data_IF_995434147236
#
_entry.id   IF_995434147236
#
_cell.length_a   1.000
_cell.length_b   1.000
_cell.length_c   1.000
_cell.angle_alpha   90.00
_cell.angle_beta   90.00
_cell.angle_gamma   90.00
#
_symmetry.space_group_name_H-M   'P 1'
#
loop_
_entity.id
_entity.type
_entity.pdbx_description
1 polymer ?
#
# COMPACT_ATOMS: atom_id res chain seq x y z
N UNK A 1 -23.25 29.77 22.77
CA UNK A 1 -21.99 28.47 23.18
C UNK A 1 -21.57 27.17 22.47
N UNK A 2 -22.57 25.87 22.77
CA UNK A 2 -22.03 24.59 22.12
C UNK A 2 -21.40 24.63 20.91
N UNK A 3 -22.21 25.43 19.80
CA UNK A 3 -21.70 25.23 18.82
C UNK A 3 -20.36 26.18 18.23
N UNK A 4 -19.88 27.22 18.83
CA UNK A 4 -18.98 27.80 19.46
C UNK A 4 -17.67 27.39 19.27
N UNK A 5 -17.61 26.82 20.55
CA UNK A 5 -16.83 25.87 21.44
C UNK A 5 -16.74 24.50 20.26
N UNK A 6 -17.58 24.13 20.05
CA UNK A 6 -17.33 22.97 18.63
C UNK A 6 -16.49 23.00 17.32
N UNK A 7 -16.77 24.42 16.68
CA UNK A 7 -16.06 25.23 16.06
C UNK A 7 -14.61 25.06 16.40
N UNK A 8 -14.73 25.79 16.90
CA UNK A 8 -12.99 26.28 18.09
C UNK A 8 -12.19 25.00 18.06
N UNK A 9 -12.96 23.98 18.13
CA UNK A 9 -11.79 22.79 18.62
C UNK A 9 -12.14 22.07 17.30
N UNK A 10 -12.44 21.85 16.21
CA UNK A 10 -12.50 21.36 15.28
C UNK A 10 -11.58 22.25 14.03
N UNK A 11 -11.40 23.49 14.33
CA UNK A 11 -10.30 24.63 13.64
C UNK A 11 -9.38 24.16 14.61
N UNK A 12 -8.86 24.12 15.83
CA UNK A 12 -7.74 23.67 16.46
C UNK A 12 -7.15 22.28 15.97
N UNK A 13 -8.00 21.22 15.63
CA UNK A 13 -7.61 19.99 15.26
C UNK A 13 -7.39 19.99 13.98
N UNK A 14 -8.29 20.58 12.75
CA UNK A 14 -7.58 21.33 11.58
C UNK A 14 -6.10 21.85 11.39
N UNK A 15 -5.70 22.74 12.16
CA UNK A 15 -4.93 23.53 12.34
C UNK A 15 -3.52 22.63 13.12
N UNK A 16 -3.70 21.45 13.91
CA UNK A 16 -2.59 20.60 14.27
C UNK A 16 -2.61 19.45 13.36
N UNK A 17 -3.67 19.28 12.43
CA UNK A 17 -3.39 18.28 11.68
C UNK A 17 -2.12 18.84 10.30
N UNK A 18 -2.88 20.05 10.52
CA UNK A 18 -2.48 20.66 8.99
C UNK A 18 -0.97 21.04 8.97
N UNK A 19 -0.40 21.14 10.79
CA UNK A 19 1.03 21.48 11.10
C UNK A 19 1.87 20.33 11.11
N UNK A 20 1.40 19.45 11.54
CA UNK A 20 1.57 17.50 11.24
C UNK A 20 1.88 17.51 9.89
N UNK A 21 1.23 17.68 9.32
CA UNK A 21 0.98 17.30 7.58
C UNK A 21 2.56 18.02 6.93
N UNK A 22 2.37 19.58 7.78
CA UNK A 22 3.58 20.35 6.88
C UNK A 22 5.17 20.03 7.27
N UNK A 23 5.07 19.52 8.30
CA UNK A 23 6.37 18.83 9.63
C UNK A 23 6.62 17.46 8.66
N UNK A 24 6.18 16.39 8.11
CA UNK A 24 6.28 15.50 7.28
C UNK A 24 6.47 15.70 5.94
N UNK A 25 5.95 16.91 5.16
CA UNK A 25 5.91 17.57 4.06
C UNK A 25 7.52 18.24 3.55
N UNK A 26 7.88 18.46 4.86
CA UNK A 26 8.92 19.08 4.60
C UNK A 26 10.43 18.12 4.25
N UNK A 27 10.93 18.45 3.08
CA UNK A 27 11.96 17.90 2.44
C UNK A 27 12.72 18.70 1.72
N UNK A 28 14.53 18.39 2.20
CA UNK A 28 15.61 19.06 1.93
C UNK A 28 16.10 18.75 0.64
N UNK A 29 15.73 19.88 -0.60
CA UNK A 29 16.45 19.86 -1.73
C UNK A 29 17.43 20.78 -1.72
N UNK A 30 18.88 20.54 -1.90
CA UNK A 30 20.14 21.42 -2.30
C UNK A 30 19.46 23.06 -3.15
N UNK A 31 19.67 23.86 -2.69
CA UNK A 31 18.88 24.98 -3.62
C UNK A 31 19.75 25.43 -4.63
N UNK A 32 21.02 24.71 -4.70
CA UNK A 32 21.96 24.84 -5.37
C UNK A 32 21.77 23.60 -6.35
N UNK A 33 20.18 22.72 -6.35
CA UNK A 33 20.26 21.64 -7.31
C UNK A 33 19.79 22.20 -8.47
N UNK A 34 20.38 21.83 -9.74
CA UNK A 34 20.07 22.40 -11.22
C UNK A 34 20.25 21.14 -11.75
N UNK A 35 18.93 20.91 -11.92
CA UNK A 35 18.39 19.03 -12.35
C UNK A 35 18.48 19.37 -14.50
N UNK A 36 19.17 18.74 -15.24
CA UNK A 36 19.23 19.09 -16.24
C UNK A 36 18.19 18.82 -17.24
N UNK A 37 17.61 19.81 -17.75
CA UNK A 37 16.44 19.40 -18.96
C UNK A 37 16.84 18.21 -19.97
N UNK A 38 16.55 17.24 -19.04
CA UNK A 38 16.63 16.01 -20.08
C UNK A 38 15.64 15.91 -21.40
N UNK A 39 15.70 15.78 -22.04
CA UNK A 39 15.36 15.12 -23.43
C UNK A 39 14.96 13.95 -24.15
N UNK A 40 14.19 13.14 -23.52
CA UNK A 40 13.59 11.41 -23.89
C UNK A 40 14.13 11.24 -25.21
N UNK A 41 14.00 11.89 -26.37
CA UNK A 41 14.13 11.45 -27.83
C UNK A 41 15.95 11.57 -27.57
N UNK A 42 16.74 12.11 -26.55
CA UNK A 42 18.59 11.39 -27.06
C UNK A 42 18.99 10.56 -26.33
N UNK A 43 17.83 10.09 -25.54
CA UNK A 43 17.97 8.40 -24.84
C UNK A 43 17.68 7.29 -25.47
N UNK A 44 15.94 7.56 -26.13
CA UNK A 44 15.40 6.54 -26.60
C UNK A 44 14.82 6.84 -27.75
N UNK A 45 14.71 6.31 -28.58
CA UNK A 45 13.90 5.95 -29.87
C UNK A 45 12.38 6.11 -30.18
N UNK A 46 11.81 6.86 -30.91
CA UNK A 46 10.28 7.44 -30.62
C UNK A 46 9.85 5.95 -31.33
N UNK A 47 10.25 4.48 -31.46
CA UNK A 47 8.99 3.62 -31.61
C UNK A 47 9.79 3.05 -30.05
N UNK A 48 10.59 3.34 -29.24
CA UNK A 48 10.50 2.98 -27.68
C UNK A 48 9.55 3.41 -26.86
N UNK A 49 9.76 5.53 -26.82
CA UNK A 49 8.90 5.83 -26.73
C UNK A 49 7.50 5.67 -26.80
N UNK A 50 6.93 5.41 -27.90
CA UNK A 50 5.31 5.24 -28.30
C UNK A 50 4.99 3.76 -27.94
N UNK A 51 6.40 2.98 -27.60
CA UNK A 51 5.85 1.56 -26.96
C UNK A 51 5.64 1.50 -25.70
N UNK A 52 6.24 2.57 -25.02
CA UNK A 52 6.18 2.42 -23.48
C UNK A 52 5.00 3.48 -23.49
N UNK A 53 4.58 4.69 -24.15
CA UNK A 53 3.43 5.36 -24.12
C UNK A 53 2.35 4.40 -24.19
N UNK A 54 2.39 3.59 -24.65
CA UNK A 54 0.85 2.70 -25.18
C UNK A 54 0.92 1.18 -23.80
N UNK A 55 2.13 1.28 -23.51
CA UNK A 55 2.17 0.46 -22.54
C UNK A 55 1.09 0.78 -21.26
N UNK A 56 1.66 2.06 -20.90
CA UNK A 56 1.33 2.73 -19.57
C UNK A 56 -0.20 3.24 -19.69
N UNK A 57 -0.37 3.53 -20.86
CA UNK A 57 -1.40 4.43 -21.23
C UNK A 57 -2.54 2.80 -21.10
N UNK A 58 -2.23 1.78 -21.13
CA UNK A 58 -3.57 0.93 -21.36
C UNK A 58 -3.48 0.67 -19.92
N UNK A 59 -2.48 0.12 -18.68
CA UNK A 59 -2.47 0.41 -17.44
C UNK A 59 -3.16 1.03 -16.66
N UNK A 60 -3.18 1.95 -17.14
CA UNK A 60 -3.97 3.03 -16.50
C UNK A 60 -5.41 3.13 -16.51
N UNK A 61 -5.55 3.28 -17.60
CA UNK A 61 -7.10 2.98 -18.16
C UNK A 61 -7.72 1.63 -17.18
N UNK A 62 -6.88 0.32 -17.16
CA UNK A 62 -7.27 -0.60 -17.16
C UNK A 62 -7.50 -0.53 -15.30
N UNK A 63 -6.57 -0.03 -14.70
CA UNK A 63 -6.53 0.29 -13.52
C UNK A 63 -8.03 1.27 -12.78
N UNK A 64 -8.24 2.29 -13.51
CA UNK A 64 -9.05 3.11 -13.10
C UNK A 64 -10.53 1.91 -13.27
N UNK A 65 -10.91 1.59 -14.42
CA UNK A 65 -12.03 0.78 -14.40
C UNK A 65 -12.29 -0.83 -13.72
N UNK A 66 -11.22 -0.85 -13.41
CA UNK A 66 -10.52 -1.79 -12.35
C UNK A 66 -11.30 -1.43 -11.04
N UNK A 67 -11.11 0.02 -10.49
CA UNK A 67 -11.15 0.55 -9.39
C UNK A 67 -12.63 1.01 -9.61
N UNK A 68 -13.37 1.74 -10.55
CA UNK A 68 -14.52 1.94 -10.89
C UNK A 68 -15.46 0.76 -10.74
N UNK A 69 -15.35 -0.68 -11.29
CA UNK A 69 -15.97 -2.02 -11.43
C UNK A 69 -15.39 -2.67 -9.22
N UNK A 70 -14.83 -2.15 -9.15
CA UNK A 70 -14.67 -2.65 -7.42
C UNK A 70 -15.82 -1.74 -6.73
N UNK A 71 -15.21 -0.70 -6.74
CA UNK A 71 -16.53 0.68 -6.00
C UNK A 71 -17.54 0.45 -6.23
N UNK A 72 -18.60 -0.09 -7.86
CA UNK A 72 -19.43 -0.44 -8.13
C UNK A 72 -19.94 -1.61 -7.38
N UNK A 73 -19.48 -2.76 -7.45
CA UNK A 73 -19.28 -3.91 -6.83
C UNK A 73 -19.99 -3.59 -5.14
N UNK A 74 -18.98 -2.93 -4.35
CA UNK A 74 -19.16 -2.69 -3.33
C UNK A 74 -20.51 -1.86 -2.94
N UNK A 75 -20.09 -1.15 -3.81
CA UNK A 75 -21.47 -0.19 -3.41
C UNK A 75 -23.23 -1.04 -3.61
N UNK A 76 -23.02 -1.96 -4.64
CA UNK A 76 -24.05 -2.55 -4.99
C UNK A 76 -24.47 -3.67 -3.73
N UNK A 77 -23.09 -4.38 -3.50
CA UNK A 77 -23.28 -4.83 -2.12
C UNK A 77 -23.53 -4.29 -0.67
N UNK A 78 -23.06 -2.88 -0.81
CA UNK A 78 -23.69 -1.99 0.44
C UNK A 78 -25.14 -1.82 0.52
N UNK A 79 -25.87 -1.93 -0.50
CA UNK A 79 -27.18 -1.20 -1.31
C UNK A 79 -27.66 -2.56 -0.71
N UNK A 80 -27.36 -3.99 -0.91
CA UNK A 80 -27.69 -4.97 -1.25
C UNK A 80 -28.15 -5.46 0.36
N UNK A 81 -26.80 -5.24 1.22
CA UNK A 81 -26.32 -6.21 2.18
C UNK A 81 -27.66 -5.88 2.93
N UNK A 82 -28.48 -4.97 3.83
CA UNK A 82 -29.80 -5.11 4.66
C UNK A 82 -30.74 -6.27 4.46
N UNK A 83 -30.56 -6.84 2.74
CA UNK A 83 -31.67 -7.72 2.54
C UNK A 83 -31.19 -8.69 2.96
N UNK A 84 -30.35 -9.04 2.37
CA UNK A 84 -29.44 -10.41 2.82
C UNK A 84 -28.71 -10.21 4.27
N UNK A 85 -28.66 -9.78 5.10
CA UNK A 85 -28.19 -9.68 6.35
C UNK A 85 -28.91 -10.26 7.42
N UNK A 86 -30.39 -10.22 7.22
CA UNK A 86 -31.51 -10.87 7.97
C UNK A 86 -31.59 -12.11 8.00
N UNK A 87 -30.87 -12.76 6.96
CA UNK A 87 -31.04 -14.44 6.32
C UNK A 87 -29.48 -15.15 7.06
N UNK A 88 -28.25 -14.24 7.94
CA UNK A 88 -27.37 -14.48 8.06
C UNK A 88 -27.74 -14.70 9.79
N UNK A 89 -26.44 -16.03 10.11
CA UNK A 89 -27.22 -16.63 11.20
C UNK A 89 -26.01 -16.12 12.50
N UNK A 90 -26.54 -16.12 13.50
CA UNK A 90 -25.80 -14.83 15.05
C UNK A 90 -26.06 -13.53 15.04
N UNK A 91 -24.86 -13.03 16.12
CA UNK A 91 -25.47 -11.43 16.50
C UNK A 91 -24.53 -10.83 15.53
N UNK A 92 -24.53 -9.71 15.87
CA UNK A 92 -24.25 -8.38 14.95
C UNK A 92 -22.79 -8.68 14.66
N UNK A 93 -21.84 -9.34 15.67
CA UNK A 93 -20.35 -9.42 15.41
C UNK A 93 -20.42 -10.62 14.02
N UNK A 94 -21.10 -11.66 14.34
CA UNK A 94 -20.97 -12.76 13.42
C UNK A 94 -20.93 -12.03 11.99
N UNK A 95 -22.63 -11.55 11.98
CA UNK A 95 -23.08 -11.25 10.82
C UNK A 95 -21.60 -9.70 9.91
N UNK A 96 -21.17 -9.08 10.56
CA UNK A 96 -20.63 -8.22 10.19
C UNK A 96 -19.43 -8.77 10.23
N UNK A 97 -18.27 -9.74 10.34
CA UNK A 97 -17.63 -10.36 9.87
C UNK A 97 -18.00 -11.56 8.63
N UNK A 98 -18.96 -11.99 8.61
CA UNK A 98 -19.64 -12.80 7.28
C UNK A 98 -19.72 -11.93 6.07
N UNK A 99 -20.06 -10.39 6.16
CA UNK A 99 -20.41 -9.52 5.33
C UNK A 99 -18.98 -9.08 5.12
N UNK A 100 -17.74 -8.79 5.79
CA UNK A 100 -16.27 -8.57 5.25
C UNK A 100 -16.03 -9.51 4.29
N UNK A 101 -16.03 -11.14 5.05
CA UNK A 101 -15.60 -12.18 3.52
C UNK A 101 -16.55 -11.83 2.11
N UNK A 102 -17.56 -11.80 2.67
CA UNK A 102 -18.47 -11.62 1.14
C UNK A 102 -18.06 -10.30 0.72
N UNK A 103 -17.02 -9.17 0.87
CA UNK A 103 -16.64 -7.55 0.29
C UNK A 103 -15.43 -7.79 0.09
N UNK A 104 -14.77 -9.26 0.76
CA UNK A 104 -13.80 -9.52 0.36
C UNK A 104 -13.62 -9.91 -0.88
N UNK A 105 -14.36 -10.99 -0.80
CA UNK A 105 -14.57 -12.22 -1.90
C UNK A 105 -15.07 -11.38 -3.62
N UNK A 106 -15.94 -10.24 -3.71
CA UNK A 106 -16.82 -9.40 -4.52
C UNK A 106 -15.56 -8.76 -4.74
N UNK A 107 -14.72 -7.98 -3.86
CA UNK A 107 -13.15 -7.38 -4.22
C UNK A 107 -12.50 -7.62 -5.10
N UNK A 108 -12.36 -9.12 -4.81
CA UNK A 108 -11.72 -9.78 -5.58
C UNK A 108 -11.91 -10.02 -7.01
N UNK A 109 -13.43 -10.67 -6.78
CA UNK A 109 -14.07 -10.77 -8.14
C UNK A 109 -14.47 -10.12 -9.13
N UNK A 110 -14.18 -8.40 -8.54
CA UNK A 110 -14.93 -7.33 -9.43
C UNK A 110 -13.44 -6.82 -10.49
N UNK A 111 -12.02 -7.09 -9.50
CA UNK A 111 -11.08 -7.39 -10.14
C UNK A 111 -10.21 -7.99 -10.61
N UNK A 112 -10.92 -9.15 -11.05
CA UNK A 112 -10.19 -10.23 -11.76
C UNK A 112 -10.20 -9.96 -13.08
N UNK A 113 -11.27 -9.80 -13.79
CA UNK A 113 -11.21 -9.62 -15.34
C UNK A 113 -9.97 -8.74 -15.40
N UNK A 114 -9.90 -7.25 -14.74
CA UNK A 114 -8.88 -6.43 -15.51
C UNK A 114 -7.61 -6.57 -14.96
N UNK A 115 -7.33 -7.28 -14.06
CA UNK A 115 -6.29 -8.14 -13.05
C UNK A 115 -5.34 -9.03 -14.39
N UNK A 116 -6.59 -10.50 -15.03
CA UNK A 116 -6.29 -10.65 -16.26
C UNK A 116 -5.79 -10.21 -17.47
N UNK A 117 -6.39 -9.10 -18.04
CA UNK A 117 -5.88 -8.05 -18.88
C UNK A 117 -4.95 -7.06 -18.92
N UNK A 118 -4.34 -7.15 -17.43
CA UNK A 118 -3.27 -6.34 -17.21
C UNK A 118 -1.96 -7.69 -17.50
N UNK A 119 -2.07 -8.65 -16.78
CA UNK A 119 -1.25 -9.79 -17.05
C UNK A 119 -1.19 -10.04 -18.26
N UNK A 120 -2.00 -10.52 -18.99
CA UNK A 120 -1.34 -10.65 -20.62
C UNK A 120 -0.96 -9.26 -21.15
N UNK A 121 -1.21 -8.25 -21.17
CA UNK A 121 -0.57 -7.12 -21.77
C UNK A 121 1.14 -7.12 -21.12
N UNK A 122 1.08 -7.33 -19.69
CA UNK A 122 2.75 -7.21 -19.12
C UNK A 122 3.37 -8.44 -19.92
N UNK A 123 2.26 -9.73 -19.98
CA UNK A 123 3.26 -10.99 -21.30
C UNK A 123 2.96 -10.47 -22.31
N UNK A 124 2.55 -9.73 -22.78
CA UNK A 124 2.28 -9.38 -24.54
C UNK A 124 3.38 -8.30 -24.56
N UNK A 125 4.33 -7.32 -24.02
CA UNK A 125 5.46 -6.30 -23.84
C UNK A 125 6.54 -7.55 -23.16
N UNK A 126 6.69 -8.78 -23.12
CA UNK A 126 7.96 -9.52 -22.34
C UNK A 126 8.24 -9.08 -21.06
N UNK A 127 7.26 -8.22 -20.55
CA UNK A 127 7.67 -8.00 -18.53
C UNK A 127 7.59 -9.09 -17.59
N UNK A 128 6.10 -9.47 -17.45
CA UNK A 128 5.21 -11.14 -17.25
C UNK A 128 5.88 -11.82 -17.57
N UNK A 129 6.69 -13.02 -16.79
CA UNK A 129 7.28 -14.05 -17.33
C UNK A 129 5.90 -15.54 -16.97
N UNK A 130 5.43 -15.37 -15.76
CA UNK A 130 4.08 -16.25 -14.55
C UNK A 130 3.45 -16.77 -15.43
N UNK A 131 2.79 -18.04 -15.55
CA UNK A 131 1.77 -18.72 -15.98
C UNK A 131 0.51 -17.81 -15.65
N UNK A 132 -0.49 -17.71 -16.26
CA UNK A 132 -2.06 -17.46 -15.57
C UNK A 132 -2.62 -18.34 -14.40
N UNK A 133 -1.90 -19.40 -14.33
CA UNK A 133 -2.39 -20.05 -13.11
C UNK A 133 -1.73 -19.97 -12.29
N UNK A 134 -0.09 -19.56 -12.30
CA UNK A 134 0.19 -18.82 -10.85
C UNK A 134 -0.05 -17.52 -10.98
N UNK A 135 -0.53 -16.90 -11.41
CA UNK A 135 -0.76 -15.40 -11.04
C UNK A 135 -1.91 -15.59 -10.77
N UNK A 136 -3.19 -15.89 -10.83
CA UNK A 136 -4.52 -16.36 -10.74
C UNK A 136 -4.43 -17.16 -9.20
N UNK A 137 -3.56 -17.85 -8.87
CA UNK A 137 -3.07 -18.25 -7.13
C UNK A 137 -2.26 -17.26 -6.39
N UNK A 138 -1.85 -16.77 -7.14
CA UNK A 138 -0.83 -15.50 -6.38
C UNK A 138 -1.89 -14.49 -6.42
N UNK A 139 -2.53 -14.16 -6.85
CA UNK A 139 -3.84 -12.91 -6.31
C UNK A 139 -4.72 -13.60 -5.59
N UNK A 140 -5.16 -14.99 -4.97
CA UNK A 140 -6.25 -15.25 -4.62
C UNK A 140 -6.10 -14.69 -2.96
N UNK A 141 -7.06 -14.18 -2.29
CA UNK A 141 -7.11 -13.54 -1.04
C UNK A 141 -6.18 -14.48 -0.01
N UNK A 142 -5.44 -14.29 0.84
CA UNK A 142 -4.59 -15.47 1.65
C UNK A 142 -5.00 -15.06 2.85
N UNK A 143 -5.07 -16.21 3.81
CA UNK A 143 -4.92 -16.53 5.24
C UNK A 143 -5.27 -15.43 5.96
N UNK A 144 -4.10 -14.84 5.92
CA UNK A 144 -2.99 -13.64 6.93
C UNK A 144 -4.26 -12.49 6.29
N UNK A 145 -4.23 -11.92 4.57
CA UNK A 145 -4.77 -10.70 4.39
C UNK A 145 -6.66 -10.78 4.77
N UNK A 146 -7.34 -12.44 5.07
CA UNK A 146 -8.72 -12.11 5.38
C UNK A 146 -8.65 -12.58 7.14
N UNK A 147 -7.47 -12.83 7.64
CA UNK A 147 -7.36 -12.74 9.25
C UNK A 147 -7.04 -11.16 9.61
N UNK A 148 -6.23 -10.61 8.90
CA UNK A 148 -6.32 -9.16 9.03
C UNK A 148 -7.69 -8.68 9.18
N UNK A 149 -7.82 -8.93 8.06
CA UNK A 149 -9.15 -7.87 7.90
C UNK A 149 -10.57 -8.03 9.07
N UNK A 150 -10.42 -9.65 9.39
CA UNK A 150 -11.99 -9.84 10.31
C UNK A 150 -11.38 -9.17 11.66
N UNK A 151 -9.87 -9.30 12.08
CA UNK A 151 -9.35 -8.70 13.38
C UNK A 151 -9.48 -6.96 13.09
N UNK A 152 -9.61 -6.78 11.79
CA UNK A 152 -9.84 -5.17 11.80
C UNK A 152 -11.08 -4.67 12.00
N UNK A 153 -11.97 -5.19 11.41
CA UNK A 153 -13.46 -5.34 11.39
C UNK A 153 -14.22 -5.92 12.60
N UNK A 154 -13.69 -6.33 13.67
CA UNK A 154 -13.96 -7.36 14.78
C UNK A 154 -13.56 -5.90 16.22
N UNK A 155 -12.44 -5.76 15.81
CA UNK A 155 -11.94 -4.40 16.47
C UNK A 155 -12.75 -3.28 16.35
N UNK A 156 -13.21 -2.65 15.31
CA UNK A 156 -14.07 -1.59 15.01
C UNK A 156 -15.29 -1.92 15.49
N UNK A 157 -16.11 -2.99 15.27
CA UNK A 157 -17.52 -3.43 16.02
C UNK A 157 -17.17 -3.04 17.72
N UNK A 158 -16.48 -4.04 17.99
CA UNK A 158 -16.37 -3.80 19.09
C UNK A 158 -16.11 -2.53 20.38
N UNK A 159 -15.30 -1.67 19.52
CA UNK A 159 -14.93 -0.32 20.02
C UNK A 159 -16.40 0.69 19.82
N UNK A 160 -16.95 0.42 18.51
CA UNK A 160 -18.05 0.85 18.09
C UNK A 160 -19.62 0.58 19.20
N UNK A 161 -19.37 -0.60 19.43
CA UNK A 161 -20.53 -1.07 20.78
C UNK A 161 -19.94 -0.84 22.00
N UNK A 162 -18.46 -0.62 22.42
CA UNK A 162 -18.43 0.42 23.63
C UNK A 162 -18.16 1.32 23.90
N UNK A 163 -17.62 2.48 22.92
CA UNK A 163 -17.82 3.78 23.00
C UNK A 163 -18.73 4.74 22.02
N UNK A 164 -19.58 3.96 21.61
CA UNK A 164 -20.75 4.84 20.56
C UNK A 164 -20.13 5.48 19.29
N UNK A 165 -20.43 6.90 19.15
CA UNK A 165 -20.16 7.90 18.03
C UNK A 165 -18.91 8.05 18.51
N UNK A 166 -17.88 8.03 19.88
CA UNK A 166 -17.01 8.35 19.63
C UNK A 166 -15.68 7.38 19.38
N UNK A 167 -15.82 5.65 19.14
CA UNK A 167 -15.14 4.62 18.34
C UNK A 167 -14.17 5.28 17.58
N UNK A 168 -14.15 6.29 17.12
CA UNK A 168 -13.15 6.77 16.28
C UNK A 168 -11.82 7.39 16.52
N UNK A 169 -12.24 7.80 17.72
CA UNK A 169 -10.69 8.07 18.91
C UNK A 169 -10.24 6.82 18.83
N UNK A 170 -10.19 6.08 19.25
CA UNK A 170 -9.93 4.63 19.45
C UNK A 170 -9.56 4.01 18.62
N UNK A 171 -10.29 3.83 17.53
CA UNK A 171 -10.01 3.19 16.57
C UNK A 171 -9.09 3.59 15.40
N UNK A 172 -9.07 4.76 14.97
CA UNK A 172 -7.38 5.69 14.31
C UNK A 172 -6.10 5.44 15.10
N UNK A 173 -6.19 6.02 16.58
CA UNK A 173 -4.90 5.06 17.06
C UNK A 173 -4.53 3.72 16.49
N UNK A 174 -5.39 3.11 16.97
CA UNK A 174 -5.55 1.54 16.90
C UNK A 174 -4.59 1.26 15.61
N UNK A 175 -5.54 1.63 14.64
CA UNK A 175 -5.58 1.59 13.01
C UNK A 175 -3.65 2.03 12.70
N UNK A 176 -3.44 3.39 13.25
CA UNK A 176 -1.64 3.42 12.94
C UNK A 176 -0.92 2.85 13.93
N UNK A 177 -1.00 2.15 15.11
CA UNK A 177 -0.58 1.16 15.64
C UNK A 177 -0.05 0.02 15.03
N UNK A 178 -1.22 -0.52 14.30
CA UNK A 178 -1.40 -1.86 13.59
C UNK A 178 -0.67 -1.31 12.21
N UNK A 179 -0.81 -0.37 11.57
CA UNK A 179 0.16 0.19 10.21
C UNK A 179 1.86 0.17 11.00
N UNK A 180 2.46 0.78 12.08
CA UNK A 180 3.53 0.74 12.28
C UNK A 180 3.82 -0.62 12.76
N UNK A 181 2.96 -1.64 13.37
CA UNK A 181 3.26 -2.74 13.40
C UNK A 181 3.90 -3.94 12.18
N UNK A 182 2.92 -3.38 11.11
CA UNK A 182 2.85 -4.06 9.47
C UNK A 182 4.45 -3.34 9.24
N UNK A 183 4.74 -2.39 9.60
CA UNK A 183 6.10 -1.67 8.70
C UNK A 183 7.57 -2.55 9.42
N UNK A 184 6.91 -2.75 10.97
CA UNK A 184 8.03 -3.18 11.32
C UNK A 184 7.81 -4.47 11.26
N UNK A 185 7.26 -5.60 11.03
CA UNK A 185 7.32 -7.44 10.91
C UNK A 185 7.45 -7.25 9.84
N UNK A 186 6.63 -6.85 8.36
CA UNK A 186 7.08 -6.94 6.75
C UNK A 186 8.36 -7.82 6.38
N UNK A 187 9.66 -7.10 7.10
CA UNK A 187 10.75 -7.49 6.82
C UNK A 187 11.34 -8.75 7.22
N UNK A 188 10.35 -9.16 8.68
CA UNK A 188 10.57 -10.64 8.64
C UNK A 188 9.87 -11.81 8.03
N UNK A 189 8.75 -11.40 7.14
CA UNK A 189 8.07 -12.02 6.47
C UNK A 189 8.52 -12.09 5.41
N UNK A 190 8.60 -11.36 4.84
CA UNK A 190 9.51 -11.34 3.52
C UNK A 190 10.43 -12.22 3.21
N UNK A 191 10.93 -12.22 1.63
CA UNK A 191 11.46 -13.46 1.18
C UNK A 191 12.82 -13.28 1.62
N UNK A 192 12.93 -14.86 1.71
CA UNK A 192 14.80 -15.50 2.13
C UNK A 192 15.39 -14.95 1.16
N UNK A 193 16.76 -14.08 1.31
CA UNK A 193 17.51 -13.65 0.57
C UNK A 193 19.01 -14.34 0.45
N UNK A 194 18.89 -14.24 -0.75
CA UNK A 194 20.39 -14.62 -1.33
C UNK A 194 21.59 -13.95 -1.14
N UNK A 195 23.13 -13.81 -0.88
CA UNK A 195 23.92 -13.31 -0.51
C UNK A 195 24.35 -12.73 -1.97
N UNK A 196 24.44 -10.94 -1.64
CA UNK A 196 24.52 -10.12 -2.73
C UNK A 196 25.80 -10.54 -3.07
N UNK A 197 26.07 -10.84 -4.22
CA UNK A 197 27.81 -11.27 -5.13
C UNK A 197 28.58 -10.23 -5.41
N UNK A 198 27.84 -8.91 -5.62
CA UNK A 198 28.63 -8.04 -6.54
C UNK A 198 29.03 -7.11 -5.12
N UNK A 199 31.04 -7.40 -5.50
CA UNK A 199 31.70 -6.87 -4.35
C UNK A 199 31.67 -5.70 -4.65
N UNK A 200 31.71 -4.33 -5.46
CA UNK A 200 31.78 -3.03 -5.21
C UNK A 200 30.83 -2.67 -4.54
N UNK A 201 29.32 -3.03 -5.19
CA UNK A 201 28.22 -3.04 -4.37
C UNK A 201 28.13 -3.34 -2.58
N UNK A 202 28.43 -4.31 -2.49
CA UNK A 202 28.40 -5.11 -1.44
C UNK A 202 29.71 -4.47 -0.32
N UNK A 203 30.85 -3.72 -1.12
CA UNK A 203 31.67 -2.92 -0.40
C UNK A 203 31.09 -1.88 0.11
N UNK A 204 30.09 -0.91 -0.89
CA UNK A 204 29.83 0.32 -0.53
C UNK A 204 28.49 -0.04 0.77
N UNK A 205 27.79 -0.98 0.67
CA UNK A 205 26.80 -1.10 1.63
C UNK A 205 27.56 -1.63 2.69
N UNK A 206 28.66 -2.23 2.82
CA UNK A 206 29.38 -2.60 4.35
C UNK A 206 29.84 -1.31 4.94
N UNK A 207 29.00 -1.93 6.45
CA UNK A 207 29.33 -1.18 7.65
C UNK A 207 27.64 0.45 7.41
N UNK A 208 26.64 -0.30 7.09
CA UNK A 208 25.66 0.64 6.67
C UNK A 208 24.49 0.31 7.94
N UNK A 209 24.98 -0.87 8.93
CA UNK A 209 24.25 -1.67 9.44
C UNK A 209 22.68 -1.76 9.18
N UNK A 210 22.42 -2.13 7.78
CA UNK A 210 21.40 -2.77 7.37
C UNK A 210 21.37 -3.97 6.29
N UNK A 211 20.46 -5.00 6.19
CA UNK A 211 20.84 -6.38 5.69
C UNK A 211 20.47 -6.13 4.21
N UNK A 212 21.26 -6.39 3.47
CA UNK A 212 21.63 -6.55 2.14
C UNK A 212 21.33 -7.78 1.77
N UNK A 213 20.64 -8.00 0.46
CA UNK A 213 20.67 -9.65 0.11
C UNK A 213 19.87 -8.97 -1.79
N UNK A 214 19.70 -10.47 -2.09
CA UNK A 214 18.88 -10.78 -3.27
C UNK A 214 17.60 -11.58 -3.67
N UNK A 215 16.72 -11.09 -3.81
CA UNK A 215 15.47 -12.16 -4.19
C UNK A 215 15.78 -12.30 -5.52
N UNK A 216 15.37 -13.41 -5.74
CA UNK A 216 15.14 -13.95 -7.53
C UNK A 216 13.55 -14.31 -8.08
N UNK A 217 13.75 -13.37 -8.77
CA UNK A 217 12.36 -12.90 -9.96
C UNK A 217 12.44 -12.86 -10.70
N UNK A 218 13.65 -13.81 -11.40
CA UNK A 218 14.15 -13.76 -12.62
C UNK A 218 13.12 -14.42 -13.41
N UNK A 219 12.43 -15.88 -13.02
CA UNK A 219 11.66 -16.82 -13.49
C UNK A 219 10.10 -16.09 -13.61
N UNK A 220 9.88 -15.42 -12.74
CA UNK A 220 8.39 -14.54 -13.36
C UNK A 220 8.49 -13.41 -13.82
N UNK A 221 9.51 -12.34 -13.57
CA UNK A 221 9.19 -11.18 -14.89
C UNK A 221 11.08 -10.82 -15.19
N UNK A 222 10.86 -9.76 -15.82
CA UNK A 222 11.91 -9.28 -16.24
C UNK A 222 12.12 -7.62 -15.84
N UNK A 223 11.16 -6.99 -14.89
CA UNK A 223 10.90 -6.15 -13.97
C UNK A 223 12.29 -5.74 -13.51
N UNK A 224 13.29 -4.34 -13.59
CA UNK A 224 14.74 -4.49 -12.91
C UNK A 224 14.38 -3.87 -11.50
N UNK A 225 14.04 -4.12 -10.27
CA UNK A 225 13.99 -3.61 -9.02
C UNK A 225 15.05 -3.26 -8.41
N UNK A 226 14.66 -2.76 -7.12
CA UNK A 226 15.08 -2.19 -5.88
C UNK A 226 14.56 -1.79 -4.58
N UNK A 227 14.85 -2.32 -3.27
CA UNK A 227 13.54 -1.34 -2.33
C UNK A 227 14.30 -1.55 -1.03
N UNK A 228 14.18 -0.46 -0.29
CA UNK A 228 14.33 -0.12 1.07
C UNK A 228 13.16 -0.18 1.95
N UNK A 229 13.47 -1.66 2.80
CA UNK A 229 12.39 -1.87 3.96
C UNK A 229 12.60 -2.15 5.34
N UNK A 230 11.82 -2.03 6.15
CA UNK A 230 11.88 -2.33 7.72
C UNK A 230 12.56 -0.96 8.28
N UNK A 231 12.44 -0.95 9.41
CA UNK A 231 12.62 -0.03 10.29
C UNK A 231 13.53 -0.17 11.63
N UNK A 232 14.89 0.77 11.85
CA UNK A 232 15.29 0.26 12.83
C UNK A 232 16.44 -1.34 12.95
N UNK A 233 16.44 -2.28 13.78
CA UNK A 233 17.14 -4.06 13.26
C UNK A 233 16.58 -4.53 12.25
N UNK A 234 15.38 -4.35 11.96
CA UNK A 234 14.62 -4.93 10.40
C UNK A 234 14.85 -4.48 9.15
N UNK A 235 15.60 -3.57 8.98
CA UNK A 235 16.09 -2.92 7.65
C UNK A 235 16.74 -3.72 6.97
N UNK A 236 16.50 -3.77 5.51
CA UNK A 236 16.86 -4.29 4.64
C UNK A 236 16.68 -3.36 3.27
N UNK A 237 17.60 -3.82 2.43
CA UNK A 237 17.79 -3.20 1.27
C UNK A 237 17.77 -4.87 0.30
N UNK A 238 16.46 -4.55 -0.88
CA UNK A 238 16.52 -5.61 -1.30
C UNK A 238 16.62 -5.49 -2.71
N UNK A 239 18.07 -6.45 -3.76
CA UNK A 239 17.97 -6.20 -4.63
C UNK A 239 16.95 -7.34 -5.54
N UNK A 240 16.74 -7.41 -6.59
CA UNK A 240 15.74 -8.35 -7.58
C UNK A 240 16.95 -8.90 -8.61
N UNK A 241 17.26 -10.19 -8.64
CA UNK A 241 18.19 -10.87 -9.86
C UNK A 241 17.93 -10.36 -10.85
N UNK A 242 16.84 -9.99 -11.04
CA UNK A 242 16.66 -9.37 -12.47
C UNK A 242 17.27 -7.38 -12.80
N UNK A 243 17.55 -6.85 -11.75
CA UNK A 243 18.73 -5.50 -11.66
C UNK A 243 19.88 -6.17 -11.77
N UNK A 244 20.65 -7.21 -11.24
CA UNK A 244 21.58 -7.66 -11.53
C UNK A 244 22.15 -8.28 -12.29
N UNK A 245 21.27 -8.77 -13.37
CA UNK A 245 21.24 -9.55 -14.17
C UNK A 245 22.20 -9.14 -15.45
N UNK A 246 23.33 -7.89 -15.36
CA UNK A 246 24.46 -7.61 -16.57
C UNK A 246 24.09 -6.40 -17.23
N UNK A 247 22.62 -5.96 -17.51
CA UNK A 247 21.56 -4.94 -18.24
C UNK A 247 21.76 -3.61 -17.35
N UNK A 248 22.70 -3.33 -16.27
CA UNK A 248 23.12 -2.37 -15.95
C UNK A 248 24.23 -2.40 -15.15
N UNK A 249 25.29 -0.99 -15.56
CA UNK A 249 26.83 -1.33 -15.62
C UNK A 249 26.73 -0.65 -13.64
N UNK A 250 28.20 -0.51 -13.54
CA UNK A 250 28.57 -0.23 -12.03
C UNK A 250 27.71 0.91 -11.36
N UNK A 251 28.08 1.89 -12.66
CA UNK A 251 27.63 3.31 -12.07
C UNK A 251 25.09 3.25 -11.76
N UNK A 252 25.24 2.36 -12.42
CA UNK A 252 23.79 2.79 -13.05
C UNK A 252 23.72 2.49 -11.25
N UNK A 253 24.38 0.24 -11.13
CA UNK A 253 23.45 0.24 -9.53
C UNK A 253 24.00 1.05 -8.50
N UNK A 254 25.37 1.52 -8.51
CA UNK A 254 25.56 2.32 -7.88
C UNK A 254 24.70 3.36 -7.07
N UNK A 255 24.67 4.14 -8.20
CA UNK A 255 22.82 5.02 -8.25
C UNK A 255 21.76 4.70 -7.43
N UNK A 256 21.13 3.52 -7.81
CA UNK A 256 20.75 2.88 -7.22
C UNK A 256 20.82 2.41 -5.72
N UNK A 257 21.83 1.64 -5.33
CA UNK A 257 21.79 1.51 -4.15
C UNK A 257 21.87 2.77 -3.26
N UNK A 258 22.21 4.15 -3.75
CA UNK A 258 22.68 5.44 -3.25
C UNK A 258 21.30 5.49 -2.51
N UNK A 259 20.61 5.35 -3.68
CA UNK A 259 18.97 5.63 -3.51
C UNK A 259 18.23 5.03 -2.62
N UNK A 260 18.19 3.43 -2.87
CA UNK A 260 17.49 2.81 -1.02
C UNK A 260 18.29 2.95 -0.11
N UNK A 261 19.89 3.91 0.02
CA UNK A 261 20.04 4.02 1.18
C UNK A 261 19.66 5.52 1.66
N UNK A 262 19.31 6.10 0.85
CA UNK A 262 18.86 7.58 0.82
C UNK A 262 17.59 7.01 2.00
N UNK A 263 16.43 6.42 1.13
CA UNK A 263 15.21 5.79 2.08
C UNK A 263 15.82 5.49 3.78
N UNK A 264 16.46 5.43 4.16
CA UNK A 264 17.07 4.76 5.41
C UNK A 264 17.93 5.85 6.05
N UNK A 265 18.59 6.48 5.45
CA UNK A 265 18.96 7.78 5.96
C UNK A 265 18.14 8.84 5.76
N UNK A 266 17.03 8.92 5.33
CA UNK A 266 16.40 10.19 5.54
C UNK A 266 14.98 9.86 6.26
N UNK A 267 14.84 8.50 6.89
CA UNK A 267 13.92 8.07 7.32
C UNK A 267 12.34 7.91 6.91
N UNK A 268 12.30 7.78 5.27
CA UNK A 268 11.04 7.94 4.50
C UNK A 268 10.15 6.73 5.17
N UNK A 269 10.72 5.74 5.67
CA UNK A 269 9.91 4.52 6.14
C UNK A 269 8.98 4.69 7.25
N UNK A 270 9.86 5.59 8.51
CA UNK A 270 8.98 6.74 9.10
C UNK A 270 7.95 7.10 9.36
N UNK A 271 8.47 8.29 8.10
CA UNK A 271 7.65 9.19 7.55
C UNK A 271 6.54 8.60 6.76
N UNK A 272 6.35 7.49 6.02
CA UNK A 272 5.08 6.67 5.89
C UNK A 272 4.39 5.98 6.69
N UNK A 273 4.63 5.43 8.02
CA UNK A 273 4.18 5.29 9.13
C UNK A 273 3.41 6.49 9.41
N UNK A 274 4.13 7.74 9.82
CA UNK A 274 3.32 9.11 10.27
C UNK A 274 2.46 9.64 9.40
N UNK A 275 2.63 9.53 7.77
CA UNK A 275 1.75 9.88 7.04
C UNK A 275 0.28 9.04 7.12
N UNK A 276 0.54 7.57 7.19
CA UNK A 276 -0.15 6.93 7.16
C UNK A 276 -1.17 7.17 8.56
N UNK A 277 -0.63 7.08 9.92
CA UNK A 277 -0.64 7.68 11.55
C UNK A 277 -2.37 8.72 11.01
N UNK A 278 -1.50 9.67 10.34
CA UNK A 278 -1.74 11.14 10.28
C UNK A 278 -3.30 11.39 9.49
N UNK A 279 -3.06 9.89 8.45
CA UNK A 279 -4.83 10.26 7.83
C UNK A 279 -5.57 9.08 8.15
N UNK A 280 -4.96 7.77 9.40
CA UNK A 280 -6.00 6.55 9.77
C UNK A 280 -6.74 7.34 10.67
N UNK A 281 -6.75 8.77 11.65
CA UNK A 281 -7.94 9.21 12.21
C UNK A 281 -9.00 10.19 11.56
N UNK A 282 -8.40 10.84 10.59
CA UNK A 282 -9.94 11.18 10.02
C UNK A 282 -10.54 10.31 9.08
N UNK A 283 -10.32 9.28 8.49
CA UNK A 283 -10.76 8.03 8.03
C UNK A 283 -11.92 7.60 8.77
N UNK A 284 -10.92 7.41 9.97
CA UNK A 284 -11.54 6.03 11.14
C UNK A 284 -13.24 7.59 11.65
N UNK A 285 -13.19 9.06 11.61
CA UNK A 285 -14.29 9.64 11.37
C UNK A 285 -15.50 9.23 10.52
N UNK A 286 -14.59 9.72 9.23
CA UNK A 286 -15.57 9.36 7.95
C UNK A 286 -16.37 7.89 8.34
N UNK A 287 -15.43 7.39 8.54
CA UNK A 287 -15.95 5.51 8.56
C UNK A 287 -17.32 5.86 10.22
N UNK A 288 -16.58 6.28 11.11
CA UNK A 288 -17.98 6.48 11.89
C UNK A 288 -19.12 7.70 11.65
N UNK A 289 -18.98 8.28 11.22
CA UNK A 289 -20.29 9.58 10.57
C UNK A 289 -21.19 9.21 9.70
N UNK A 290 -20.54 7.80 8.63
CA UNK A 290 -21.11 7.60 7.57
C UNK A 290 -21.58 6.53 8.48
N UNK A 291 -21.46 5.62 9.01
CA UNK A 291 -21.77 4.38 9.57
C UNK A 291 -22.99 3.75 10.90
N UNK A 292 -23.31 5.36 11.41
CA UNK A 292 -23.96 5.67 12.08
C UNK A 292 -25.03 6.51 12.34
N UNK A 293 -24.98 6.89 10.81
CA UNK A 293 -26.46 7.90 10.08
C UNK A 293 -27.98 7.21 10.49
N UNK A 294 -27.67 6.06 10.61
CA UNK A 294 -29.27 5.41 10.76
C UNK A 294 -29.17 4.08 11.91
N UNK A 295 -28.13 4.81 13.10
CA UNK A 295 -28.16 4.20 14.29
C UNK A 295 -26.95 3.41 14.58
N UNK A 296 -26.20 3.22 15.35
CA UNK A 296 -24.96 2.60 15.56
C UNK A 296 -24.91 1.65 16.60
N UNK A 297 -23.47 0.90 16.41
CA UNK A 297 -23.88 -0.61 17.19
C UNK A 297 -24.15 -0.54 18.45
N UNK A 298 -23.98 0.84 19.22
CA UNK A 298 -24.37 0.73 20.88
C UNK A 298 -25.45 1.35 20.50
N UNK A 299 -25.99 1.46 19.91
CA UNK A 299 -27.31 2.06 20.19
C UNK A 299 -28.19 1.52 18.28
N UNK A 300 -28.93 0.57 18.39
CA UNK A 300 -29.12 -0.17 16.97
C UNK A 300 -29.96 0.29 16.72
#
# INVERSE_FOLDING_TARGET
MRVAAGIATLAVLVAAWLFAASLLWRTQVPASLRLPRLDPHRYFSDALLRRTARHDGFLRIDFLLASAAQLLALAVLAVLAPRVVGRLRGGALLRGLELALVALVVSWAARLPFGLAAEWWERRYGISRQSYGAWLVARLPSPGSAGALLVLVALGMLLARRLGRRWWLAAGPALAAGGLVVTLVQPLLGPALHPLRDRQLAAMLAGSGIRVGVENVAAETREANAEAIGIGPTRRIIFTDTILGGRFGEPELRFVARHELAHHRRHHLWKGAAWFALFALPCAFVLAAAGERRGGLARP
#
